data_IF_178269145185
#
_entry.id   IF_178269145185
#
_cell.length_a   1.000
_cell.length_b   1.000
_cell.length_c   1.000
_cell.angle_alpha   90.00
_cell.angle_beta   90.00
_cell.angle_gamma   90.00
#
_symmetry.space_group_name_H-M   'P 1'
#
loop_
_entity.id
_entity.type
_entity.pdbx_description
1 polymer ?
#
# COMPACT_ATOMS: atom_id res chain seq x y z
N UNK A 1 26.69 -1.02 -23.62
CA UNK A 1 26.05 -1.37 -24.58
C UNK A 1 24.90 -2.71 -23.30
N UNK A 2 25.77 -3.49 -22.87
CA UNK A 2 24.78 -4.43 -22.32
C UNK A 2 24.29 -3.91 -21.28
N UNK A 3 24.94 -3.20 -19.94
CA UNK A 3 24.26 -2.63 -19.41
C UNK A 3 22.91 -1.73 -19.58
N UNK A 4 23.19 -1.22 -20.84
CA UNK A 4 21.61 -0.33 -21.42
C UNK A 4 20.98 -1.26 -21.68
N UNK A 5 21.11 -2.40 -22.17
CA UNK A 5 20.12 -3.32 -22.86
C UNK A 5 19.28 -4.01 -21.39
N UNK A 6 19.74 -3.86 -20.19
CA UNK A 6 19.27 -4.54 -19.31
C UNK A 6 18.72 -3.61 -18.73
N UNK A 7 18.93 -2.61 -18.22
CA UNK A 7 18.06 -1.26 -18.20
C UNK A 7 16.82 -0.71 -18.60
N UNK A 8 16.78 -1.45 -20.19
CA UNK A 8 15.25 -1.24 -20.43
C UNK A 8 14.58 -2.30 -21.09
N UNK A 9 15.05 -3.75 -20.36
CA UNK A 9 13.94 -4.43 -19.78
C UNK A 9 13.29 -4.50 -18.41
N UNK A 10 13.84 -3.76 -17.58
CA UNK A 10 13.86 -3.51 -16.53
C UNK A 10 12.23 -2.88 -16.19
N UNK A 11 10.92 -3.54 -16.22
CA UNK A 11 9.64 -3.35 -15.97
C UNK A 11 9.98 -2.62 -14.43
N UNK A 12 9.47 -1.11 -14.65
CA UNK A 12 9.04 -0.16 -13.58
C UNK A 12 8.04 -1.35 -12.95
N UNK A 13 7.71 -1.40 -11.49
CA UNK A 13 7.23 -1.24 -10.52
C UNK A 13 6.67 -0.73 -9.65
N UNK A 14 5.70 0.37 -9.72
CA UNK A 14 5.31 1.99 -8.90
C UNK A 14 4.75 1.18 -7.64
N UNK A 15 4.26 0.35 -7.21
CA UNK A 15 3.44 -0.19 -6.13
C UNK A 15 4.62 -0.70 -5.37
N UNK A 16 5.38 -1.16 -5.79
CA UNK A 16 6.92 -2.10 -5.15
C UNK A 16 7.50 -0.95 -4.54
N UNK A 17 7.71 -0.21 -5.67
CA UNK A 17 8.67 1.06 -5.35
C UNK A 17 8.36 1.64 -4.33
N UNK A 18 6.86 2.02 -4.44
CA UNK A 18 6.07 2.59 -3.09
C UNK A 18 6.26 1.89 -1.87
N UNK A 19 6.08 0.65 -1.60
CA UNK A 19 6.21 -0.28 -0.90
C UNK A 19 7.57 -0.20 -0.12
N UNK A 20 8.74 -0.03 -0.64
CA UNK A 20 9.89 0.09 -0.63
C UNK A 20 10.45 1.18 -0.06
N UNK A 21 9.66 2.08 -0.55
CA UNK A 21 9.63 3.71 0.59
C UNK A 21 9.13 3.60 1.60
N UNK A 22 8.32 3.40 1.59
CA UNK A 22 7.35 3.48 3.25
C UNK A 22 8.13 2.60 3.95
N UNK A 23 8.53 1.02 3.61
CA UNK A 23 9.70 0.71 4.72
C UNK A 23 10.43 1.19 4.93
N UNK A 24 11.45 1.88 3.64
CA UNK A 24 12.43 2.49 4.32
C UNK A 24 12.49 3.86 5.76
N UNK A 25 11.04 5.01 4.80
CA UNK A 25 10.38 6.14 6.76
C UNK A 25 10.40 4.45 7.77
N UNK A 26 9.71 3.88 7.87
CA UNK A 26 9.53 2.90 8.83
C UNK A 26 11.21 2.65 9.54
N UNK A 27 12.01 2.06 8.78
CA UNK A 27 13.31 2.15 9.20
C UNK A 27 13.85 2.80 9.62
N UNK A 28 13.71 4.19 9.26
CA UNK A 28 14.51 5.72 9.16
C UNK A 28 14.08 5.99 10.57
N UNK A 29 12.55 5.68 11.63
CA UNK A 29 12.44 5.98 12.95
C UNK A 29 12.74 4.34 14.02
N UNK A 30 13.62 3.77 13.39
CA UNK A 30 14.67 2.81 14.40
C UNK A 30 13.41 2.06 14.53
N UNK A 31 12.15 2.04 14.53
CA UNK A 31 10.66 0.77 14.68
C UNK A 31 10.28 -0.16 13.88
N UNK A 32 10.43 0.25 12.41
CA UNK A 32 10.49 -0.71 11.67
C UNK A 32 9.20 -0.64 11.16
N UNK A 33 8.31 -2.00 10.56
CA UNK A 33 7.13 -2.17 9.62
C UNK A 33 7.00 -3.66 9.65
N UNK A 34 6.17 -3.96 9.89
CA UNK A 34 5.52 -5.64 9.68
C UNK A 34 4.57 -5.44 8.30
N UNK A 35 5.04 -6.56 8.05
CA UNK A 35 3.92 -6.77 6.79
C UNK A 35 2.34 -6.27 6.54
N UNK A 36 1.51 -6.58 7.81
CA UNK A 36 0.49 -6.19 8.35
C UNK A 36 0.45 -4.70 7.77
N UNK A 37 1.28 -4.34 8.76
CA UNK A 37 1.25 -2.38 9.05
C UNK A 37 1.50 -2.46 7.60
N UNK A 38 2.39 -2.45 6.86
CA UNK A 38 2.85 -1.68 5.32
C UNK A 38 1.67 -2.11 4.48
N UNK A 39 1.13 -3.49 4.73
CA UNK A 39 -0.04 -2.93 3.40
C UNK A 39 -1.09 -1.72 4.27
N UNK A 40 -1.48 -1.48 5.30
CA UNK A 40 -2.75 -0.78 5.94
C UNK A 40 -1.98 0.96 5.57
N UNK A 41 -0.64 0.91 5.51
CA UNK A 41 -0.20 1.77 5.41
C UNK A 41 -0.10 2.57 3.82
N UNK A 42 0.62 1.34 2.92
CA UNK A 42 0.27 1.69 1.77
C UNK A 42 -1.14 1.98 1.06
N UNK A 43 -1.97 1.27 1.49
CA UNK A 43 -3.54 1.34 1.28
C UNK A 43 -3.91 3.33 1.33
N UNK A 44 -3.75 3.54 3.11
CA UNK A 44 -4.16 4.64 3.66
C UNK A 44 -3.24 6.06 2.75
N UNK A 45 -2.30 5.33 2.38
CA UNK A 45 -1.20 6.39 1.65
C UNK A 45 -1.98 6.99 0.48
N UNK A 46 -2.35 5.90 -0.22
CA UNK A 46 -3.45 6.57 -1.04
C UNK A 46 -4.62 6.84 -0.74
N UNK A 47 -5.14 6.70 -0.24
CA UNK A 47 -6.52 7.39 0.49
C UNK A 47 -6.84 8.31 0.76
N UNK A 48 -5.55 9.00 1.72
CA UNK A 48 -5.28 10.17 1.93
C UNK A 48 -4.45 11.42 0.81
N UNK A 49 -3.29 10.41 -0.51
CA UNK A 49 -2.70 11.38 -0.96
C UNK A 49 -3.93 11.76 -1.52
N UNK A 50 -5.06 10.96 -1.97
CA UNK A 50 -6.71 11.60 -3.09
C UNK A 50 -6.77 12.62 -2.17
N UNK A 51 -7.13 12.12 -1.01
CA UNK A 51 -8.09 13.09 -0.22
C UNK A 51 -7.37 14.92 0.07
N UNK A 52 -5.95 14.56 -0.04
CA UNK A 52 -5.12 15.85 -0.23
C UNK A 52 -4.93 16.47 -1.73
N UNK A 53 -5.46 15.89 -2.76
CA UNK A 53 -5.27 16.61 -3.71
C UNK A 53 -3.50 15.80 -4.28
N UNK A 54 -2.49 15.10 -3.85
CA UNK A 54 -1.31 14.92 -4.11
C UNK A 54 -1.90 14.04 -4.98
N UNK A 55 -2.20 12.90 -4.81
CA UNK A 55 -2.79 11.80 -6.02
C UNK A 55 -4.07 12.05 -6.43
N UNK A 56 -4.01 12.02 -8.12
CA UNK A 56 -5.10 12.52 -8.96
C UNK A 56 -5.27 10.89 -9.57
N UNK A 57 -5.96 10.90 -10.90
CA UNK A 57 -7.00 9.37 -12.05
C UNK A 57 -5.20 9.12 -12.41
N UNK A 58 -4.64 10.36 -12.50
CA UNK A 58 -2.98 10.49 -13.57
C UNK A 58 -2.62 9.30 -12.79
N UNK A 59 -2.10 9.86 -11.72
CA UNK A 59 -1.36 9.33 -10.69
C UNK A 59 -1.51 7.81 -10.48
N UNK A 60 -2.95 7.76 -10.56
CA UNK A 60 -3.65 6.37 -10.51
C UNK A 60 -2.63 5.28 -11.80
N UNK A 61 -3.38 5.54 -12.19
CA UNK A 61 -3.22 5.23 -13.79
C UNK A 61 -2.06 4.52 -14.12
N UNK A 62 -0.74 5.56 -13.72
CA UNK A 62 0.80 5.73 -13.80
C UNK A 62 1.44 4.80 -12.80
N UNK A 63 0.85 4.24 -11.57
CA UNK A 63 1.27 3.80 -10.51
C UNK A 63 0.61 2.60 -9.81
N UNK A 64 -0.68 2.97 -10.10
CA UNK A 64 -1.34 1.42 -9.41
C UNK A 64 -1.49 0.44 -10.41
N UNK A 65 0.00 -0.01 -10.18
CA UNK A 65 0.14 -1.49 -11.51
C UNK A 65 -0.02 -2.15 -10.46
N UNK A 66 -0.41 -2.77 -9.07
CA UNK A 66 -0.60 -4.19 -8.20
C UNK A 66 -1.79 -4.06 -7.50
N UNK A 67 -2.97 -4.08 -7.67
CA UNK A 67 -4.49 -3.56 -6.84
C UNK A 67 -4.37 -4.74 -5.38
N UNK A 68 -5.20 -3.94 -5.14
CA UNK A 68 -6.07 -4.14 -3.33
C UNK A 68 -6.60 -5.20 -3.57
N UNK A 69 -6.49 -6.06 -2.79
CA UNK A 69 -7.91 -6.96 -2.86
C UNK A 69 -8.47 -7.39 -1.06
N UNK A 70 -10.06 -7.75 -1.38
CA UNK A 70 -10.47 -7.48 -0.25
C UNK A 70 -10.23 -8.68 0.69
N UNK A 71 -9.48 -8.73 1.55
CA UNK A 71 -9.40 -9.58 2.71
C UNK A 71 -9.54 -9.00 4.23
N UNK A 72 -9.07 -10.63 4.76
CA UNK A 72 -10.20 -10.19 5.97
C UNK A 72 -9.56 -9.08 7.08
N UNK A 73 -7.90 -9.17 6.86
CA UNK A 73 -8.11 -7.74 7.62
C UNK A 73 -7.37 -6.85 7.06
N UNK A 74 -8.46 -5.93 5.71
CA UNK A 74 -8.32 -5.08 4.86
C UNK A 74 -7.52 -5.64 3.55
N UNK A 75 -7.53 -4.01 2.92
CA UNK A 75 -6.79 -4.05 1.54
C UNK A 75 -5.46 -4.86 1.79
N UNK A 76 -4.99 -5.34 0.67
CA UNK A 76 -3.90 -6.29 0.60
C UNK A 76 -3.06 -6.44 -1.14
N UNK A 77 -2.04 -5.45 -1.41
CA UNK A 77 -1.53 -6.18 -2.15
C UNK A 77 -0.54 -7.70 -2.06
N UNK A 78 -1.34 -8.56 -2.60
CA UNK A 78 -1.23 -9.81 -2.59
C UNK A 78 0.23 -10.05 -3.06
N UNK A 79 0.83 -9.91 -3.96
CA UNK A 79 2.20 -9.43 -4.41
C UNK A 79 3.30 -9.45 -3.50
N UNK A 80 2.90 -8.25 -2.99
CA UNK A 80 4.15 -7.29 -1.91
C UNK A 80 3.79 -8.12 -0.85
N UNK A 81 2.23 -8.84 -0.16
CA UNK A 81 2.03 -9.37 0.75
C UNK A 81 3.20 -10.62 0.76
N UNK A 82 3.14 -11.77 -0.35
CA UNK A 82 3.54 -12.46 -0.32
C UNK A 82 5.24 -12.40 -0.28
N UNK A 83 6.03 -11.50 -1.01
CA UNK A 83 7.87 -11.16 -1.01
C UNK A 83 7.49 -10.83 0.68
N UNK A 84 6.86 -10.62 1.56
CA UNK A 84 7.29 -10.17 2.71
C UNK A 84 6.83 -11.31 3.91
N UNK A 85 6.11 -12.34 3.12
CA UNK A 85 5.76 -12.72 4.65
C UNK A 85 6.97 -14.42 5.01
N UNK A 86 7.62 -13.88 4.69
CA UNK A 86 9.06 -14.56 5.30
C UNK A 86 9.06 -13.87 6.79
N UNK A 87 8.96 -13.07 6.95
CA UNK A 87 8.63 -12.01 8.57
C UNK A 87 7.97 -12.50 8.90
N UNK A 88 6.65 -13.27 8.55
CA UNK A 88 5.49 -13.52 9.59
C UNK A 88 5.00 -12.27 10.02
N UNK A 89 4.86 -12.33 11.95
CA UNK A 89 4.26 -11.64 12.39
C UNK A 89 6.34 -9.87 12.72
N UNK A 90 7.08 -10.72 12.23
CA UNK A 90 8.11 -9.87 12.70
C UNK A 90 8.30 -8.68 11.64
N UNK A 91 8.64 -7.57 11.83
CA UNK A 91 9.31 -6.08 11.29
C UNK A 91 10.61 -6.85 10.50
N UNK A 92 10.32 -6.00 9.10
CA UNK A 92 11.03 -6.42 7.68
C UNK A 92 12.77 -5.81 7.86
N UNK A 93 13.48 -6.48 7.96
CA UNK A 93 14.72 -5.91 8.52
C UNK A 93 15.46 -5.65 7.22
N UNK A 94 15.61 -6.71 6.37
CA UNK A 94 16.17 -5.55 4.81
C UNK A 94 16.19 -4.47 4.86
N UNK A 95 17.24 -3.35 4.60
CA UNK A 95 17.16 -2.14 4.19
C UNK A 95 16.65 -1.79 2.53
N UNK A 96 15.63 -1.14 2.71
CA UNK A 96 14.76 -0.64 1.67
C UNK A 96 15.49 0.89 1.76
N UNK A 97 15.27 1.52 0.17
CA UNK A 97 15.38 3.09 -0.35
C UNK A 97 14.15 3.63 -0.67
N UNK A 98 14.51 4.75 -0.28
CA UNK A 98 13.39 5.77 -0.47
C UNK A 98 13.25 6.24 -2.32
N UNK A 99 12.15 6.15 -2.82
CA UNK A 99 12.26 6.93 -4.24
C UNK A 99 11.88 8.52 -3.57
N UNK A 100 12.81 9.23 -4.97
CA UNK A 100 12.67 10.58 -4.86
C UNK A 100 10.87 11.33 -5.61
N UNK A 101 10.52 10.64 -6.05
CA UNK A 101 8.62 10.84 -6.50
C UNK A 101 7.83 10.63 -5.64
N UNK A 102 8.33 9.94 -4.18
CA UNK A 102 7.25 9.75 -3.27
C UNK A 102 7.41 10.85 -2.10
N UNK A 103 8.46 11.47 -2.76
CA UNK A 103 8.72 12.36 -1.16
C UNK A 103 7.47 13.19 -0.86
N UNK A 104 6.39 13.76 -1.39
CA UNK A 104 5.58 14.30 -1.30
C UNK A 104 4.31 13.57 -0.47
N UNK A 105 4.15 12.42 -0.31
CA UNK A 105 3.39 11.79 0.76
C UNK A 105 4.53 11.27 1.78
N UNK A 106 5.63 12.11 2.07
CA UNK A 106 6.86 11.46 2.88
C UNK A 106 5.44 11.72 4.57
N UNK A 107 4.72 13.25 4.59
CA UNK A 107 3.94 13.59 5.57
C UNK A 107 2.93 12.51 6.14
N UNK A 108 1.95 11.95 5.22
CA UNK A 108 1.13 10.98 5.13
C UNK A 108 1.69 10.17 5.70
N UNK A 109 2.74 9.22 4.97
CA UNK A 109 2.89 7.85 5.86
C UNK A 109 3.23 8.16 6.88
N UNK A 110 4.52 9.06 7.07
CA UNK A 110 5.23 9.41 8.62
C UNK A 110 4.01 9.14 9.83
N UNK A 111 2.63 10.00 9.21
CA UNK A 111 1.97 9.93 10.32
C UNK A 111 0.80 8.80 10.44
N UNK A 112 0.80 8.10 9.20
CA UNK A 112 0.17 6.77 8.94
C UNK A 112 1.35 5.39 9.65
N UNK A 113 2.39 6.03 10.20
CA UNK A 113 3.46 4.87 10.84
C UNK A 113 3.46 4.88 12.37
N UNK A 114 3.07 5.94 12.44
CA UNK A 114 2.73 7.04 14.17
C UNK A 114 1.18 5.95 15.12
N UNK A 115 0.42 5.44 14.14
CA UNK A 115 -0.62 4.79 14.14
C UNK A 115 -1.05 3.76 14.04
N UNK A 116 -1.58 2.71 15.10
CA UNK A 116 -2.02 1.38 15.32
C UNK A 116 -2.40 0.67 14.40
N UNK A 117 -1.79 -0.54 14.09
CA UNK A 117 -2.02 -1.00 13.15
C UNK A 117 -4.04 -1.70 12.58
N UNK A 118 -4.48 -1.92 14.24
CA UNK A 118 -5.52 -2.59 14.40
C UNK A 118 -6.32 -1.12 14.37
N UNK A 119 -6.22 0.41 14.49
CA UNK A 119 -6.82 1.16 14.29
C UNK A 119 -7.34 1.25 12.61
N UNK A 120 -6.33 0.87 11.76
CA UNK A 120 -5.86 1.21 10.13
C UNK A 120 -6.56 -0.02 9.85
N UNK A 121 -6.75 -1.18 10.48
CA UNK A 121 -7.62 -2.35 10.12
C UNK A 121 -9.27 -1.90 10.18
N UNK A 122 -9.38 -1.12 11.41
CA UNK A 122 -10.97 -0.88 11.83
C UNK A 122 -10.94 0.08 10.14
N UNK A 123 -10.43 1.21 10.52
CA UNK A 123 -10.69 2.33 9.57
C UNK A 123 -11.30 1.27 8.33
N UNK A 124 -10.07 0.70 7.46
CA UNK A 124 -10.35 0.10 6.51
C UNK A 124 -11.86 -0.91 6.06
N UNK A 125 -12.29 -1.01 7.60
CA UNK A 125 -13.34 -1.80 7.44
C UNK A 125 -14.92 -1.24 7.25
N UNK A 126 -14.47 0.07 7.72
CA UNK A 126 -15.47 1.00 7.50
C UNK A 126 -16.12 1.68 5.79
N UNK A 127 -15.24 1.04 5.06
CA UNK A 127 -15.21 1.56 3.59
C UNK A 127 -16.14 0.49 2.36
N UNK A 128 -17.07 1.30 2.05
CA UNK A 128 -18.36 0.70 0.96
C UNK A 128 -17.56 -0.90 0.51
N UNK A 129 -16.40 -0.15 -0.28
CA UNK A 129 -15.84 -1.70 -0.92
C UNK A 129 -15.41 -2.47 -0.24
N UNK A 130 -15.00 -2.79 0.82
CA UNK A 130 -14.84 -3.54 2.20
C UNK A 130 -16.19 -4.34 2.51
N UNK A 131 -17.31 -3.76 3.14
CA UNK A 131 -18.03 -4.17 3.29
C UNK A 131 -19.16 -4.92 2.56
N UNK A 132 -18.96 -3.86 1.42
CA UNK A 132 -20.08 -4.83 0.21
C UNK A 132 -19.36 -6.38 -0.57
N UNK A 133 -18.42 -6.68 -0.14
CA UNK A 133 -17.57 -7.41 -0.54
C UNK A 133 -16.90 -8.74 0.47
N UNK A 134 -17.07 -8.38 1.76
CA UNK A 134 -16.86 -8.99 3.00
C UNK A 134 -17.46 -10.56 2.68
N UNK A 135 -18.36 -10.98 2.38
CA UNK A 135 -19.08 -12.17 2.36
C UNK A 135 -18.32 -12.73 1.30
N UNK A 136 -17.76 -12.50 0.42
CA UNK A 136 -16.64 -13.27 -0.38
C UNK A 136 -15.03 -13.20 0.09
N UNK A 137 -14.62 -13.08 1.36
CA UNK A 137 -13.84 -13.69 2.05
C UNK A 137 -14.22 -15.08 2.39
N UNK A 138 -12.82 -16.20 1.94
CA UNK A 138 -13.03 -17.87 2.36
C UNK A 138 -11.49 -17.68 2.68
N UNK A 139 -11.41 -18.35 4.24
CA UNK A 139 -10.33 -18.30 4.49
C UNK A 139 -9.06 -17.08 4.24
N UNK A 140 -9.46 -15.83 4.52
CA UNK A 140 -9.31 -14.81 5.02
C UNK A 140 -8.66 -13.72 3.87
N UNK A 141 -8.79 -14.71 2.81
CA UNK A 141 -8.41 -14.24 1.35
C UNK A 141 -9.99 -14.09 0.45
N UNK A 142 -9.68 -13.09 -0.41
CA UNK A 142 -10.40 -12.89 -1.79
C UNK A 142 -10.02 -12.66 -2.91
N UNK A 143 -10.60 -12.86 -4.34
CA UNK A 143 -10.15 -12.00 -5.34
C UNK A 143 -10.50 -11.22 -5.93
N UNK A 144 -11.47 -10.23 -5.00
CA UNK A 144 -12.03 -9.19 -5.50
C UNK A 144 -11.29 -7.69 -5.29
N UNK A 145 -10.93 -7.14 -6.67
CA UNK A 145 -10.02 -5.99 -5.97
C UNK A 145 -10.57 -4.89 -5.77
N UNK A 146 -9.40 -4.13 -5.69
CA UNK A 146 -10.24 -2.42 -5.59
C UNK A 146 -9.68 -1.98 -6.82
N UNK A 147 -10.47 -1.91 -7.62
CA UNK A 147 -10.15 -0.87 -9.05
C UNK A 147 -9.65 0.92 -8.57
N UNK A 148 -9.30 1.26 -10.05
CA UNK A 148 -8.73 2.42 -9.41
C UNK A 148 -10.23 3.37 -8.85
N UNK A 149 -11.56 3.37 -9.62
CA UNK A 149 -12.55 3.59 -8.82
C UNK A 149 -13.09 3.41 -7.62
N UNK A 150 -12.78 2.20 -7.40
CA UNK A 150 -13.31 1.68 -5.98
C UNK A 150 -12.19 3.09 -4.74
N UNK A 151 -10.69 3.01 -5.02
CA UNK A 151 -10.04 3.82 -4.37
C UNK A 151 -10.76 5.47 -4.43
N UNK A 152 -10.68 5.86 -5.31
CA UNK A 152 -11.68 7.05 -5.53
C UNK A 152 -12.70 7.79 -4.49
N UNK A 153 -13.43 6.70 -4.51
CA UNK A 153 -14.34 6.50 -3.77
C UNK A 153 -14.39 6.40 -2.07
N UNK A 154 -13.78 5.21 -1.91
CA UNK A 154 -13.28 5.17 -0.91
C UNK A 154 -12.81 6.74 -0.13
N UNK A 155 -12.17 7.58 -0.98
CA UNK A 155 -11.24 8.87 -0.47
C UNK A 155 -12.17 9.73 -0.26
N UNK A 156 -13.43 9.97 -0.98
CA UNK A 156 -14.40 10.61 -1.06
C UNK A 156 -15.49 10.39 0.27
N UNK A 157 -15.97 9.14 0.52
CA UNK A 157 -16.75 8.77 1.47
C UNK A 157 -16.11 8.71 2.80
N UNK A 158 -14.40 8.92 3.37
CA UNK A 158 -14.22 8.84 4.36
C UNK A 158 -13.49 10.12 4.58
N UNK A 159 -14.26 11.04 4.23
CA UNK A 159 -13.84 12.40 4.44
C UNK A 159 -14.66 12.87 5.73
#
# INVERSE_FOLDING_TARGET
>A
MLEFYFRMEEEEMPMRDLADHVIARAQGTGKGITNLQLQKVLYFTIIEGIQQELIDKEWLQNNYDSEFFVWRYGPVVKDIYEEYSIYGASTIFEPRQETEEFNDLNDIIDNLLRQRVSRLVDRSHDHDHWLSNENQIEFGRSNVPYKLEDLINAAQSSR
#
